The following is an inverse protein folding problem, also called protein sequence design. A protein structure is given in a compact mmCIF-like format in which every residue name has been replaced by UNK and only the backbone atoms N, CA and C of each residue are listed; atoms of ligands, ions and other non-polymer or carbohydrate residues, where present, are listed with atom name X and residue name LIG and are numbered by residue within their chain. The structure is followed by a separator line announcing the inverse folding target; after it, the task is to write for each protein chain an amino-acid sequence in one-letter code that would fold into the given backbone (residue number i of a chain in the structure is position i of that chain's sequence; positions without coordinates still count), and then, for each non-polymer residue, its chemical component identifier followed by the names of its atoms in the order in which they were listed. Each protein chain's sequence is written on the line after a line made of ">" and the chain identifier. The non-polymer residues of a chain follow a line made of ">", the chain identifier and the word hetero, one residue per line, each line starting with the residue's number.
data_IF_307447958344
#
_entry.id   IF_307447958344
#
_cell.length_a   1.000
_cell.length_b   1.000
_cell.length_c   1.000
_cell.angle_alpha   90.00
_cell.angle_beta   90.00
_cell.angle_gamma   90.00
#
_symmetry.space_group_name_H-M   'P 1'
#
loop_
_entity.id
_entity.type
_entity.pdbx_description
1 polymer ?
#
# COMPACT_ATOMS: atom_id res chain seq x y z
N UNK A 1 -53.67 48.25 13.53
CA UNK A 1 -55.58 48.24 13.42
C UNK A 1 -55.43 47.93 11.71
N UNK A 2 -56.53 46.66 11.41
CA UNK A 2 -56.71 46.29 10.48
C UNK A 2 -57.29 46.87 9.17
N UNK A 3 -57.30 46.01 8.28
CA UNK A 3 -58.68 46.64 7.04
C UNK A 3 -58.23 46.85 5.85
N UNK A 4 -58.29 46.77 4.70
CA UNK A 4 -59.10 45.92 3.89
C UNK A 4 -58.68 45.74 2.87
N UNK A 5 -58.35 44.42 1.85
CA UNK A 5 -59.15 43.39 0.69
C UNK A 5 -59.39 44.72 -0.61
N UNK A 6 -59.34 43.45 -1.44
CA UNK A 6 -59.85 43.17 -2.53
C UNK A 6 -59.46 43.80 -4.28
N UNK A 7 -59.49 43.47 -5.25
CA UNK A 7 -59.82 42.33 -6.33
C UNK A 7 -60.08 42.53 -7.07
N UNK A 8 -59.67 42.34 -8.32
CA UNK A 8 -59.82 42.05 -10.10
C UNK A 8 -58.59 42.14 -11.00
N UNK A 9 -58.01 40.84 -11.88
CA UNK A 9 -58.82 40.48 -12.69
C UNK A 9 -59.08 41.42 -14.02
N UNK A 10 -58.28 40.89 -15.01
CA UNK A 10 -58.67 39.91 -16.59
C UNK A 10 -57.31 40.17 -17.03
N UNK A 11 -57.34 39.00 -17.86
CA UNK A 11 -57.84 37.96 -19.10
C UNK A 11 -56.93 38.75 -20.01
N UNK A 12 -57.01 37.90 -21.02
CA UNK A 12 -56.81 36.80 -21.49
C UNK A 12 -56.10 36.84 -23.38
N UNK A 13 -56.11 35.75 -23.58
CA UNK A 13 -56.33 35.60 -25.36
C UNK A 13 -54.12 35.33 -25.38
N UNK A 14 -54.18 33.76 -25.89
CA UNK A 14 -54.49 32.84 -26.37
C UNK A 14 -53.86 33.33 -28.12
N UNK A 15 -53.70 31.98 -29.07
CA UNK A 15 -53.13 30.43 -29.19
C UNK A 15 -52.19 30.32 -29.92
N UNK A 16 -51.57 29.36 -30.34
CA UNK A 16 -51.81 28.13 -31.15
C UNK A 16 -50.69 27.00 -31.14
N UNK A 17 -50.40 26.08 -30.26
CA UNK A 17 -50.78 24.43 -31.16
C UNK A 17 -49.40 24.07 -31.51
N UNK A 18 -48.81 23.05 -31.50
CA UNK A 18 -49.86 21.89 -31.11
C UNK A 18 -48.12 20.61 -30.57
N UNK A 19 -48.98 20.14 -29.42
CA UNK A 19 -48.52 18.90 -28.67
C UNK A 19 -49.29 17.77 -29.05
N UNK A 20 -49.01 16.49 -28.29
CA UNK A 20 -47.94 16.14 -27.60
C UNK A 20 -47.83 14.43 -27.95
N UNK A 21 -47.66 13.62 -27.03
CA UNK A 21 -48.18 12.59 -26.07
C UNK A 21 -46.88 12.18 -25.62
N UNK A 22 -46.92 12.15 -23.97
CA UNK A 22 -47.42 11.45 -22.82
C UNK A 22 -45.89 10.45 -22.76
N UNK A 23 -45.39 10.25 -21.01
CA UNK A 23 -45.71 11.27 -19.81
C UNK A 23 -45.63 10.68 -18.42
N UNK A 24 -45.84 11.44 -17.80
CA UNK A 24 -45.46 11.05 -16.17
C UNK A 24 -44.43 10.60 -15.04
N UNK A 25 -43.98 11.22 -14.04
CA UNK A 25 -44.47 11.97 -13.38
C UNK A 25 -43.26 11.81 -12.27
N UNK A 26 -42.69 13.63 -11.59
CA UNK A 26 -42.69 13.46 -9.95
C UNK A 26 -42.86 14.64 -9.42
N UNK A 27 -43.49 15.00 -8.37
CA UNK A 27 -43.83 16.39 -7.84
C UNK A 27 -42.07 16.98 -7.23
N UNK A 28 -42.94 18.34 -7.20
CA UNK A 28 -40.99 18.63 -6.75
C UNK A 28 -41.87 19.27 -5.18
N UNK A 29 -41.47 19.25 -3.93
CA UNK A 29 -41.42 19.51 -2.72
C UNK A 29 -40.02 21.02 -2.48
N UNK A 30 -40.37 21.88 -2.31
CA UNK A 30 -39.66 23.02 -1.21
C UNK A 30 -38.04 22.76 -0.95
N UNK A 31 -36.70 23.48 -1.45
CA UNK A 31 -35.78 24.00 -1.15
C UNK A 31 -35.74 23.99 0.77
N UNK A 32 -35.34 22.93 1.84
CA UNK A 32 -34.47 23.50 2.68
C UNK A 32 -32.67 23.90 2.27
N UNK A 33 -32.87 24.87 3.20
CA UNK A 33 -30.88 25.37 2.69
C UNK A 33 -30.51 24.34 3.84
N UNK A 34 -29.67 23.36 3.34
CA UNK A 34 -28.63 22.62 4.21
C UNK A 34 -26.98 22.84 3.64
N UNK A 35 -26.25 23.31 4.47
CA UNK A 35 -25.27 23.51 4.21
C UNK A 35 -24.58 22.58 3.72
N UNK A 36 -23.47 22.46 2.66
CA UNK A 36 -22.91 21.41 2.72
C UNK A 36 -22.36 20.91 3.47
N UNK A 37 -22.02 19.57 4.49
CA UNK A 37 -21.11 19.08 5.10
C UNK A 37 -20.18 18.27 3.96
N UNK A 38 -19.15 18.35 3.26
CA UNK A 38 -18.00 17.98 2.94
C UNK A 38 -17.34 16.79 3.89
N UNK A 39 -17.93 16.28 4.42
CA UNK A 39 -17.72 14.76 4.48
C UNK A 39 -17.36 13.92 3.54
N UNK A 40 -15.68 14.18 3.26
CA UNK A 40 -14.65 13.53 2.71
C UNK A 40 -14.22 12.14 2.97
N UNK A 41 -15.26 11.11 3.31
CA UNK A 41 -14.64 10.14 3.75
C UNK A 41 -13.69 9.50 2.35
N UNK A 42 -12.40 9.24 3.12
CA UNK A 42 -11.54 8.28 2.34
C UNK A 42 -12.11 6.39 2.06
N UNK A 43 -12.13 6.71 1.19
CA UNK A 43 -12.05 5.21 0.34
C UNK A 43 -10.96 4.65 -0.19
N UNK A 44 -10.71 3.72 0.58
CA UNK A 44 -9.72 3.01 0.68
C UNK A 44 -9.56 1.45 0.71
N UNK A 45 -9.58 0.62 -0.73
CA UNK A 45 -10.03 -0.55 -0.59
C UNK A 45 -9.29 -1.64 0.99
N UNK A 46 -8.32 -1.46 0.71
CA UNK A 46 -7.13 -2.20 1.54
C UNK A 46 -7.57 -2.30 3.07
N UNK A 47 -7.22 -0.45 2.78
CA UNK A 47 -7.22 -0.13 4.49
C UNK A 47 -8.39 -0.24 5.04
N UNK A 48 -9.43 -0.17 4.24
CA UNK A 48 -11.13 -0.16 4.48
C UNK A 48 -11.40 -1.53 5.51
N UNK A 49 -10.56 -2.52 5.15
CA UNK A 49 -10.78 -3.98 5.54
C UNK A 49 -10.03 -4.00 6.62
N UNK A 50 -8.95 -3.17 6.94
CA UNK A 50 -7.89 -3.64 7.88
C UNK A 50 -8.43 -2.71 9.11
N UNK A 51 -8.67 -1.60 9.15
CA UNK A 51 -9.19 -0.50 9.95
C UNK A 51 -10.61 -0.05 9.75
N UNK A 52 -11.03 -0.07 11.10
CA UNK A 52 -11.97 0.37 11.97
C UNK A 52 -12.75 2.21 11.24
N UNK A 53 -11.61 3.17 11.76
CA UNK A 53 -11.61 4.25 10.79
C UNK A 53 -11.04 4.61 10.68
N UNK A 54 -11.12 5.51 9.13
CA UNK A 54 -9.70 5.87 8.29
C UNK A 54 -10.31 7.55 7.78
N UNK A 55 -9.18 8.46 8.01
CA UNK A 55 -9.79 9.75 7.55
C UNK A 55 -8.61 10.51 7.05
N UNK A 56 -8.36 11.56 6.37
CA UNK A 56 -6.77 12.60 6.02
C UNK A 56 -6.63 13.28 7.95
N UNK A 57 -5.52 13.63 7.69
CA UNK A 57 -4.96 13.80 8.79
C UNK A 57 -5.33 15.03 9.55
N UNK A 58 -5.85 15.70 8.51
CA UNK A 58 -6.79 16.96 8.65
C UNK A 58 -8.12 16.85 9.46
N UNK A 59 -8.71 15.99 8.99
CA UNK A 59 -10.38 16.06 9.97
C UNK A 59 -9.66 15.19 10.71
N UNK A 60 -8.48 14.64 11.22
CA UNK A 60 -8.46 13.78 12.59
C UNK A 60 -8.28 14.80 13.13
N UNK A 61 -6.85 15.65 12.98
CA UNK A 61 -6.45 16.82 13.79
C UNK A 61 -7.48 17.54 14.22
N UNK A 62 -8.49 18.20 13.25
CA UNK A 62 -10.12 18.80 13.37
C UNK A 62 -11.18 18.20 14.62
N UNK A 63 -10.99 16.47 14.37
CA UNK A 63 -12.04 15.71 14.94
C UNK A 63 -11.47 16.38 16.69
N UNK A 64 -9.55 16.30 16.86
CA UNK A 64 -9.20 15.89 17.63
C UNK A 64 -9.02 17.35 18.87
N UNK A 65 -9.15 18.50 18.34
CA UNK A 65 -8.85 20.12 18.65
C UNK A 65 -10.69 20.46 19.77
N UNK A 66 -9.86 20.85 21.04
CA UNK A 66 -10.75 21.05 21.67
C UNK A 66 -11.61 22.32 21.16
N UNK A 67 -13.21 21.83 21.54
CA UNK A 67 -14.31 22.95 21.13
C UNK A 67 -13.94 24.65 21.44
N UNK A 68 -13.17 24.92 22.33
CA UNK A 68 -12.46 26.04 22.59
C UNK A 68 -11.96 26.64 21.72
N UNK A 69 -11.18 25.64 20.87
CA UNK A 69 -9.87 26.08 19.71
C UNK A 69 -10.54 26.68 18.02
N UNK A 70 -11.47 27.97 18.41
CA UNK A 70 -12.59 27.76 17.11
C UNK A 70 -11.46 28.58 15.72
N UNK A 71 -10.48 29.65 16.58
CA UNK A 71 -9.58 30.42 15.81
C UNK A 71 -8.83 29.59 14.69
N UNK A 72 -8.11 28.67 15.53
CA UNK A 72 -7.38 27.34 15.33
C UNK A 72 -8.26 26.18 14.10
N UNK A 73 -9.11 25.81 14.81
CA UNK A 73 -9.96 24.82 13.99
C UNK A 73 -10.22 25.46 12.50
N UNK A 74 -10.51 27.18 12.43
CA UNK A 74 -10.97 28.28 11.33
C UNK A 74 -9.50 27.71 10.71
N UNK A 75 -8.74 27.90 11.20
CA UNK A 75 -6.65 28.32 10.12
C UNK A 75 -6.54 26.96 9.83
N UNK A 76 -6.63 25.51 10.83
CA UNK A 76 -6.18 24.43 9.91
C UNK A 76 -7.19 24.10 9.08
N UNK A 77 -8.40 24.20 8.66
CA UNK A 77 -9.62 23.99 8.16
C UNK A 77 -9.14 24.93 6.28
N UNK A 78 -8.46 26.26 6.73
CA UNK A 78 -7.94 27.29 5.40
C UNK A 78 -6.78 26.78 4.63
N UNK A 79 -5.81 26.38 5.81
CA UNK A 79 -4.24 25.99 5.80
C UNK A 79 -4.37 25.43 4.10
N UNK A 80 -3.99 26.00 3.15
CA UNK A 80 -3.70 25.80 1.51
C UNK A 80 -5.13 25.91 0.67
N UNK A 81 -6.21 26.73 1.12
CA UNK A 81 -7.46 26.53 0.29
C UNK A 81 -7.41 28.13 0.64
N UNK A 82 -7.00 28.61 -0.68
CA UNK A 82 -6.88 30.15 -0.87
C UNK A 82 -8.52 30.63 -0.84
N UNK A 83 -8.75 31.64 0.10
CA UNK A 83 -9.76 32.64 0.04
C UNK A 83 -9.49 33.80 -1.06
N UNK A 84 -10.18 34.26 -2.21
CA UNK A 84 -10.24 35.42 -2.81
C UNK A 84 -9.51 36.42 -2.58
N UNK A 85 -9.69 36.69 -0.89
CA UNK A 85 -9.48 37.77 -0.34
C UNK A 85 -7.94 37.76 0.14
N UNK A 86 -7.15 36.69 -0.09
CA UNK A 86 -5.70 36.95 0.58
C UNK A 86 -4.83 37.61 -0.31
N UNK A 87 -4.52 38.55 -0.04
CA UNK A 87 -2.87 39.60 -0.67
C UNK A 87 -2.51 38.68 -1.00
N UNK A 88 -1.27 38.07 -0.39
CA UNK A 88 -0.13 37.17 -0.41
C UNK A 88 -0.11 35.51 -1.23
N UNK A 89 0.58 35.13 -1.80
CA UNK A 89 0.91 34.19 -2.07
C UNK A 89 1.27 33.35 -0.94
N UNK A 90 0.89 32.00 -0.97
CA UNK A 90 1.28 30.95 0.06
C UNK A 90 2.45 30.46 0.01
N UNK A 91 2.90 30.56 1.22
CA UNK A 91 4.52 29.68 1.29
C UNK A 91 4.81 28.45 1.01
N UNK A 92 5.94 28.48 0.71
CA UNK A 92 6.29 26.86 0.42
C UNK A 92 6.02 25.91 1.59
N UNK A 93 6.08 26.50 2.48
CA UNK A 93 6.00 25.64 3.99
C UNK A 93 4.61 25.44 4.33
N UNK A 94 3.76 26.34 4.12
CA UNK A 94 2.35 26.47 3.99
C UNK A 94 1.86 25.39 3.00
N UNK A 95 2.34 25.37 1.85
CA UNK A 95 1.67 24.07 0.97
C UNK A 95 2.32 22.92 1.06
N UNK A 96 3.87 22.92 1.68
CA UNK A 96 3.68 21.65 2.40
C UNK A 96 3.41 20.93 3.45
N UNK A 97 2.44 21.92 4.63
CA UNK A 97 1.59 21.73 5.48
C UNK A 97 0.57 21.35 5.07
N UNK A 98 0.02 21.72 3.67
CA UNK A 98 -1.80 21.83 3.37
C UNK A 98 -1.76 20.35 2.74
N UNK A 99 -0.45 19.80 2.12
CA UNK A 99 -0.45 18.75 1.58
C UNK A 99 -0.02 17.69 2.26
N UNK A 100 0.48 17.37 3.35
CA UNK A 100 0.41 16.60 4.87
C UNK A 100 -0.31 16.62 5.41
N UNK A 101 -1.20 17.62 5.48
CA UNK A 101 -3.43 17.27 5.79
C UNK A 101 -4.04 16.51 5.01
N UNK A 102 -4.01 17.13 3.70
CA UNK A 102 -4.78 16.66 3.01
C UNK A 102 -4.51 15.35 2.54
N UNK A 103 -3.44 14.73 1.95
CA UNK A 103 -2.88 13.71 1.53
C UNK A 103 -2.67 12.24 2.53
N UNK A 104 -2.49 12.70 3.90
CA UNK A 104 -1.75 11.63 4.35
C UNK A 104 -2.84 11.13 5.17
N UNK A 105 -2.79 9.73 5.31
CA UNK A 105 -4.33 9.00 5.70
C UNK A 105 -3.94 9.01 7.10
N UNK A 106 -4.86 8.42 7.83
CA UNK A 106 -4.85 8.08 9.55
C UNK A 106 -5.78 7.24 9.31
N UNK A 107 -5.42 6.05 9.88
CA UNK A 107 -6.22 5.34 10.45
C UNK A 107 -6.28 4.63 11.68
N UNK A 108 -6.88 4.03 12.39
CA UNK A 108 -6.91 3.63 14.01
C UNK A 108 -8.33 2.94 14.66
N UNK A 109 -8.01 2.38 15.24
CA UNK A 109 -8.64 1.64 16.07
C UNK A 109 -9.55 2.44 16.93
N UNK A 110 -10.22 2.01 18.23
CA UNK A 110 -11.09 2.90 19.16
C UNK A 110 -10.09 3.25 19.80
N UNK A 111 -10.26 4.99 20.59
CA UNK A 111 -9.45 5.53 21.43
C UNK A 111 -9.44 4.98 22.86
N UNK A 112 -7.99 5.33 23.24
CA UNK A 112 -7.87 4.09 24.48
C UNK A 112 -8.25 5.42 25.70
N UNK A 113 -8.58 4.83 26.50
CA UNK A 113 -9.22 5.00 27.76
C UNK A 113 -8.53 6.31 28.05
N UNK A 114 -9.38 7.44 28.61
CA UNK A 114 -8.66 8.56 29.17
C UNK A 114 -8.11 8.68 30.60
N UNK A 115 -7.95 7.71 31.07
CA UNK A 115 -6.97 7.31 32.31
C UNK A 115 -5.46 7.23 31.56
N UNK A 116 -5.28 6.20 30.19
CA UNK A 116 -4.09 5.79 29.90
C UNK A 116 -3.88 7.16 29.08
N UNK A 117 -4.41 7.56 28.35
CA UNK A 117 -3.64 9.15 28.02
C UNK A 117 -3.44 9.97 29.24
N UNK A 118 -3.73 10.00 30.55
CA UNK A 118 -3.56 11.20 31.09
C UNK A 118 -2.07 10.45 31.80
N UNK A 119 -2.01 9.19 32.20
CA UNK A 119 -0.57 8.52 32.21
C UNK A 119 0.36 8.63 31.19
N UNK A 120 0.17 8.68 29.89
CA UNK A 120 0.80 9.10 29.26
C UNK A 120 1.58 10.79 28.81
N UNK A 121 0.64 10.99 29.40
CA UNK A 121 1.31 12.51 29.57
C UNK A 121 1.71 13.07 30.68
N UNK A 122 1.11 12.28 32.04
CA UNK A 122 2.62 12.53 32.54
C UNK A 122 3.82 11.72 32.74
N UNK A 123 4.48 10.41 31.98
CA UNK A 123 4.87 10.32 31.35
C UNK A 123 5.86 11.59 30.42
N UNK A 124 4.88 11.76 29.73
CA UNK A 124 5.65 13.01 28.69
C UNK A 124 6.31 14.11 30.01
N UNK A 125 5.97 14.80 30.64
CA UNK A 125 6.28 15.64 31.04
C UNK A 125 7.71 15.25 32.14
N UNK A 126 7.89 13.70 32.23
CA UNK A 126 9.12 13.42 33.18
C UNK A 126 10.08 13.14 32.04
N UNK A 127 9.61 12.91 31.28
CA UNK A 127 10.77 12.72 29.79
C UNK A 127 11.25 14.28 29.02
N UNK A 128 10.22 14.96 28.91
CA UNK A 128 10.84 15.97 28.24
C UNK A 128 11.81 16.51 29.39
N UNK A 129 11.22 16.60 30.81
CA UNK A 129 12.57 17.21 31.54
C UNK A 129 13.61 16.60 32.15
N UNK A 130 13.83 15.43 31.62
CA UNK A 130 15.02 14.64 31.84
C UNK A 130 16.22 14.71 30.45
N UNK A 131 15.81 15.79 29.58
CA UNK A 131 16.42 16.25 28.16
C UNK A 131 17.76 17.03 28.52
N UNK A 132 18.00 18.16 29.32
CA UNK A 132 18.82 19.07 30.18
C UNK A 132 18.55 19.77 31.18
N UNK A 133 18.82 20.11 32.14
CA UNK A 133 18.27 21.39 33.05
C UNK A 133 18.77 22.47 32.39
N UNK A 134 19.51 22.70 31.12
CA UNK A 134 20.03 23.95 30.51
C UNK A 134 19.97 24.99 29.11
N UNK A 135 17.91 24.09 28.90
CA UNK A 135 17.09 24.72 27.88
C UNK A 135 16.04 25.64 28.52
N UNK A 136 15.65 26.08 29.76
CA UNK A 136 14.46 26.39 29.83
C UNK A 136 14.97 28.67 28.92
N UNK A 137 14.63 28.18 27.68
CA UNK A 137 14.61 29.85 26.94
C UNK A 137 13.42 29.43 26.39
N UNK A 138 12.37 30.23 27.14
CA UNK A 138 10.56 30.57 26.91
C UNK A 138 11.36 31.80 25.24
N UNK A 139 12.14 31.61 24.63
CA UNK A 139 12.27 32.29 23.66
C UNK A 139 12.03 31.78 21.93
N UNK A 140 12.60 30.23 21.80
CA UNK A 140 12.99 29.97 20.60
C UNK A 140 11.78 29.42 19.52
N UNK A 141 11.64 30.17 18.88
CA UNK A 141 10.91 29.65 17.55
C UNK A 141 10.57 28.64 17.21
N UNK A 142 10.93 28.41 15.79
CA UNK A 142 11.10 27.19 15.14
C UNK A 142 12.07 26.38 15.54
N UNK A 143 12.85 26.74 15.72
CA UNK A 143 14.19 25.67 16.44
C UNK A 143 13.54 25.26 18.02
N UNK A 144 12.82 25.68 18.77
CA UNK A 144 12.02 25.03 19.48
C UNK A 144 11.18 23.82 19.94
N UNK A 145 10.81 24.22 18.69
CA UNK A 145 9.60 23.39 17.91
C UNK A 145 10.20 22.19 17.11
N UNK A 146 10.69 22.33 16.48
CA UNK A 146 11.87 21.23 15.76
C UNK A 146 12.95 20.20 16.71
N UNK A 147 12.75 20.83 18.03
CA UNK A 147 13.23 20.02 19.15
C UNK A 147 12.17 19.64 19.75
N UNK A 148 11.07 20.10 19.99
CA UNK A 148 10.21 19.46 20.52
C UNK A 148 9.13 18.40 19.82
N UNK A 149 9.29 18.35 18.20
CA UNK A 149 8.88 17.31 17.73
C UNK A 149 10.21 16.78 17.61
N UNK A 150 11.09 16.36 17.44
CA UNK A 150 12.13 15.47 17.78
C UNK A 150 11.88 14.87 19.03
N UNK A 151 12.03 15.43 20.41
CA UNK A 151 11.27 14.84 21.05
C UNK A 151 10.15 13.93 21.79
N UNK A 152 9.00 14.80 20.98
CA UNK A 152 7.64 13.85 20.57
C UNK A 152 8.29 12.44 20.31
N UNK A 153 8.70 12.29 18.75
CA UNK A 153 9.21 11.12 18.35
C UNK A 153 9.96 10.19 19.15
N UNK A 154 10.86 10.52 19.84
CA UNK A 154 12.10 9.76 20.59
C UNK A 154 11.18 9.20 21.85
N UNK A 155 10.18 10.15 22.39
CA UNK A 155 9.52 9.95 23.49
C UNK A 155 8.52 8.95 22.98
N UNK A 156 7.74 8.87 21.90
CA UNK A 156 6.58 7.56 21.36
C UNK A 156 7.99 6.48 21.15
N UNK A 157 8.89 6.69 21.01
CA UNK A 157 9.79 5.20 20.66
C UNK A 157 9.40 4.54 22.19
N UNK A 158 10.22 5.43 23.19
CA UNK A 158 11.01 5.13 24.68
C UNK A 158 9.37 3.93 24.83
N UNK A 159 8.00 5.22 24.84
CA UNK A 159 7.02 4.51 25.79
C UNK A 159 6.75 3.00 24.79
N UNK A 160 7.23 3.19 23.77
CA UNK A 160 6.64 1.22 22.95
C UNK A 160 7.66 0.22 23.37
N UNK A 161 8.97 0.76 23.62
CA UNK A 161 10.02 -0.17 24.38
C UNK A 161 9.50 -0.28 25.67
N UNK A 162 8.78 0.38 26.31
CA UNK A 162 8.75 0.44 27.94
C UNK A 162 7.71 -0.37 27.95
N UNK A 163 6.76 -0.23 27.11
CA UNK A 163 5.50 -0.71 27.48
C UNK A 163 5.42 -2.71 26.92
N UNK A 164 7.11 -2.60 26.15
CA UNK A 164 6.57 -4.43 25.18
C UNK A 164 7.39 -4.80 26.49
N UNK A 165 7.22 -6.00 26.83
CA UNK A 165 8.34 -6.66 28.27
C UNK A 165 8.73 -7.92 28.16
N UNK A 166 8.58 -8.15 26.77
CA UNK A 166 8.88 -9.76 25.86
C UNK A 166 10.40 -9.33 25.59
N UNK A 167 11.24 -8.96 25.79
CA UNK A 167 12.49 -8.89 25.73
C UNK A 167 12.73 -8.26 23.41
N UNK A 168 11.90 -8.82 23.15
CA UNK A 168 12.03 -8.13 21.57
C UNK A 168 11.34 -7.18 21.18
N UNK A 169 11.82 -6.56 19.95
CA UNK A 169 11.70 -5.24 19.56
C UNK A 169 9.80 -4.46 19.47
N UNK A 170 9.04 -4.22 19.79
CA UNK A 170 7.92 -3.95 19.85
C UNK A 170 7.59 -3.79 18.24
N UNK A 171 6.32 -4.59 17.74
CA UNK A 171 5.82 -4.20 16.66
C UNK A 171 5.38 -3.08 15.90
N UNK A 172 6.14 -2.14 16.00
CA UNK A 172 5.84 -0.28 15.42
C UNK A 172 6.93 -0.19 14.52
N UNK A 173 6.95 0.46 13.17
CA UNK A 173 7.76 1.13 12.45
C UNK A 173 8.32 2.29 12.99
N UNK A 174 7.95 2.80 13.82
CA UNK A 174 9.41 3.59 14.90
C UNK A 174 9.99 2.73 15.70
N UNK A 175 9.92 1.32 15.80
CA UNK A 175 11.23 0.87 16.50
C UNK A 175 11.65 0.22 15.46
N UNK A 176 12.01 0.21 14.50
CA UNK A 176 12.44 -0.19 13.75
C UNK A 176 13.97 0.63 13.70
N UNK A 177 15.20 -0.71 13.54
CA UNK A 177 16.38 0.09 13.63
C UNK A 177 16.79 0.53 14.85
N UNK A 178 16.12 0.10 15.93
CA UNK A 178 16.19 0.40 17.71
C UNK A 178 16.65 -0.87 18.70
N UNK A 179 17.76 -0.67 19.75
CA UNK A 179 17.22 -1.87 20.23
C UNK A 179 17.51 -1.48 21.74
N UNK A 180 17.09 -2.62 22.87
CA UNK A 180 17.16 -1.93 24.36
C UNK A 180 18.79 -2.09 24.47
N UNK A 181 19.58 -1.40 25.45
CA UNK A 181 20.94 -1.37 25.81
C UNK A 181 20.58 -2.73 26.76
N UNK A 182 21.45 -3.93 26.53
CA UNK A 182 21.92 -5.46 27.36
C UNK A 182 22.65 -5.20 27.54
N UNK A 183 23.02 -5.21 29.11
CA UNK A 183 23.92 -5.43 29.97
C UNK A 183 25.03 -5.19 29.94
N UNK A 184 25.31 -5.15 28.48
CA UNK A 184 27.18 -5.50 28.42
C UNK A 184 27.37 -4.29 28.16
N UNK A 185 28.08 -3.65 29.15
CA UNK A 185 28.74 -2.26 29.31
C UNK A 185 29.81 -2.21 28.15
N UNK A 186 29.59 -1.46 26.90
CA UNK A 186 31.02 -1.31 25.82
C UNK A 186 32.14 -0.86 26.44
N UNK A 187 32.90 -1.72 26.98
CA UNK A 187 34.39 -0.55 27.24
C UNK A 187 34.83 0.30 26.27
N UNK A 188 34.11 1.66 26.82
CA UNK A 188 34.48 2.50 25.49
C UNK A 188 33.05 4.17 26.12
N UNK A 189 33.95 4.66 26.63
CA UNK A 189 33.10 5.97 27.10
C UNK A 189 32.30 6.66 25.90
N UNK A 190 31.21 6.18 25.65
CA UNK A 190 30.35 7.17 24.64
C UNK A 190 29.60 8.16 25.41
N UNK A 191 30.72 8.95 25.08
CA UNK A 191 30.40 10.84 25.39
C UNK A 191 28.63 10.58 25.21
N UNK A 192 27.82 11.25 25.82
CA UNK A 192 26.53 11.14 25.25
C UNK A 192 26.40 12.34 24.23
N UNK A 193 26.49 12.08 23.12
CA UNK A 193 25.64 12.70 21.94
C UNK A 193 24.23 12.90 22.02
N UNK A 194 24.03 14.18 22.01
CA UNK A 194 22.71 15.00 21.83
C UNK A 194 22.11 13.95 21.14
N UNK A 195 20.06 13.77 21.47
CA UNK A 195 19.75 12.26 20.99
C UNK A 195 19.47 11.42 20.99
N UNK A 196 20.04 10.73 22.55
CA UNK A 196 20.12 9.33 22.38
C UNK A 196 19.03 9.09 23.40
N UNK A 197 18.05 8.77 22.96
CA UNK A 197 16.63 8.18 23.90
C UNK A 197 16.94 7.06 24.71
N UNK A 198 16.74 7.35 26.34
CA UNK A 198 17.17 6.84 27.18
C UNK A 198 17.02 5.12 27.41
N UNK A 199 17.85 4.49 27.36
CA UNK A 199 17.45 2.96 27.37
C UNK A 199 17.69 2.56 26.00
N UNK A 200 18.26 2.93 25.17
CA UNK A 200 17.72 2.69 23.33
C UNK A 200 19.45 2.78 23.13
N UNK A 201 19.33 2.12 22.11
CA UNK A 201 21.01 2.47 21.46
C UNK A 201 20.22 2.27 19.50
N UNK A 202 20.52 2.88 18.60
CA UNK A 202 19.90 2.70 16.78
C UNK A 202 21.52 2.05 16.76
N UNK A 203 21.00 0.74 15.73
CA UNK A 203 21.41 0.06 15.45
C UNK A 203 22.00 0.66 13.95
N UNK A 204 20.94 0.51 12.87
CA UNK A 204 20.79 1.66 11.43
C UNK A 204 20.20 2.88 11.57
N UNK A 205 19.49 3.76 10.59
CA UNK A 205 19.23 4.88 10.63
C UNK A 205 17.73 3.95 10.07
N UNK A 206 16.57 4.24 10.65
CA UNK A 206 15.33 4.36 10.84
C UNK A 206 14.78 5.85 9.68
N UNK A 207 14.15 5.58 8.44
CA UNK A 207 13.91 6.48 7.21
C UNK A 207 12.28 7.05 7.96
N UNK A 208 12.01 6.33 8.47
CA UNK A 208 10.24 7.09 9.15
C UNK A 208 10.56 7.81 9.98
N UNK A 209 11.50 7.22 10.93
CA UNK A 209 11.49 7.99 12.05
C UNK A 209 12.23 9.47 11.75
N UNK A 210 13.15 9.39 10.90
CA UNK A 210 13.97 10.62 10.26
C UNK A 210 12.54 11.46 9.38
N UNK A 211 11.68 10.85 8.75
CA UNK A 211 10.52 11.87 8.24
C UNK A 211 9.78 12.64 8.91
N UNK A 212 9.23 11.69 10.30
CA UNK A 212 8.73 12.33 11.30
C UNK A 212 9.30 13.98 11.99
N UNK A 213 10.25 13.50 12.17
CA UNK A 213 11.47 14.47 12.69
C UNK A 213 11.91 15.76 11.38
N UNK A 214 11.40 15.85 10.03
CA UNK A 214 11.57 17.09 9.36
C UNK A 214 10.35 17.33 8.94
N UNK A 215 10.62 18.82 8.11
CA UNK A 215 9.82 19.07 7.52
C UNK A 215 8.49 18.58 6.82
N UNK A 216 6.76 18.62 6.65
CA UNK A 216 6.65 19.78 7.10
C UNK A 216 5.80 18.86 9.12
N UNK A 217 6.06 18.20 9.55
CA UNK A 217 5.63 17.49 10.84
C UNK A 217 6.42 18.84 11.74
N UNK A 218 7.30 19.55 12.09
CA UNK A 218 7.32 20.25 13.03
C UNK A 218 6.60 21.73 13.05
N UNK A 219 6.24 22.24 11.40
CA UNK A 219 5.31 22.93 11.34
C UNK A 219 3.76 22.89 11.29
N UNK A 220 3.82 21.71 11.45
CA UNK A 220 2.37 20.96 11.96
C UNK A 220 2.21 21.16 13.32
N UNK A 221 3.07 20.63 14.29
CA UNK A 221 2.67 20.69 15.82
C UNK A 221 2.92 22.63 16.04
N UNK A 222 3.63 23.29 15.61
CA UNK A 222 3.37 24.88 15.47
C UNK A 222 2.03 25.24 14.94
N UNK A 223 1.48 24.85 14.18
CA UNK A 223 0.26 24.82 13.71
C UNK A 223 -0.99 24.29 14.70
N UNK A 224 -0.59 23.43 15.46
CA UNK A 224 -1.29 22.70 16.68
C UNK A 224 -1.48 23.70 17.82
N UNK A 225 -0.48 24.02 17.93
CA UNK A 225 -0.02 25.30 19.34
C UNK A 225 -0.16 24.15 20.59
N UNK A 226 -0.54 24.86 21.94
CA UNK A 226 -0.45 24.07 23.09
C UNK A 226 -0.74 22.66 23.55
N UNK A 227 -1.78 22.01 22.70
CA UNK A 227 -2.52 20.85 22.64
C UNK A 227 -1.65 20.32 21.87
N UNK A 228 -0.83 20.63 20.51
CA UNK A 228 -0.23 19.87 19.89
C UNK A 228 0.15 18.49 20.30
N UNK A 229 1.72 18.60 21.29
CA UNK A 229 2.20 17.88 21.69
C UNK A 229 1.71 16.24 21.89
N UNK A 230 0.65 16.78 22.91
CA UNK A 230 -0.51 15.59 23.02
C UNK A 230 -1.28 15.13 21.88
N UNK A 231 -1.70 15.68 21.38
CA UNK A 231 -2.15 15.07 19.81
C UNK A 231 -1.02 14.71 19.00
N UNK A 232 0.10 15.01 18.80
CA UNK A 232 1.32 14.15 18.17
C UNK A 232 1.56 12.96 19.29
N UNK A 233 1.76 13.00 20.44
CA UNK A 233 1.80 11.44 20.73
C UNK A 233 1.13 10.42 20.85
N UNK A 234 -0.88 11.20 20.59
CA UNK A 234 -1.98 10.25 20.48
C UNK A 234 -1.39 9.58 19.03
N UNK A 235 -1.59 10.74 18.07
CA UNK A 235 -1.05 10.22 16.59
C UNK A 235 0.17 9.23 16.42
N UNK A 236 1.07 9.27 17.03
CA UNK A 236 2.70 8.42 16.92
C UNK A 236 2.07 6.88 17.64
N UNK A 237 1.08 6.82 18.36
CA UNK A 237 0.94 5.90 19.21
C UNK A 237 -0.41 4.98 19.36
N UNK A 238 -1.40 5.66 19.18
CA UNK A 238 -2.61 4.99 18.37
C UNK A 238 -3.16 5.19 17.15
N UNK A 239 -2.20 5.65 15.99
CA UNK A 239 -2.46 5.71 14.62
C UNK A 239 -1.63 5.23 13.77
N UNK A 240 -1.96 4.28 12.70
CA UNK A 240 -1.22 4.13 11.74
C UNK A 240 -1.24 5.14 10.60
N UNK A 241 0.17 5.60 10.43
CA UNK A 241 0.10 7.16 9.25
C UNK A 241 0.61 6.52 7.88
N UNK A 242 -0.04 6.90 6.88
CA UNK A 242 0.08 6.63 5.79
C UNK A 242 0.13 8.07 4.86
N UNK A 243 1.50 8.00 4.48
CA UNK A 243 1.49 9.11 3.14
C UNK A 243 1.67 8.68 2.12
N UNK A 244 0.97 9.91 1.44
CA UNK A 244 0.91 9.51 -0.44
C UNK A 244 1.86 9.28 -0.92
N UNK A 245 2.43 8.48 -1.86
CA UNK A 245 3.58 8.98 -2.54
C UNK A 245 3.13 9.21 -3.68
N UNK A 246 3.80 10.38 -4.84
CA UNK A 246 3.55 11.18 -6.00
C UNK A 246 3.30 9.82 -7.17
N UNK A 247 4.12 8.72 -7.47
CA UNK A 247 4.36 8.18 -8.19
C UNK A 247 2.83 7.17 -8.10
N UNK A 248 1.98 7.28 -9.60
CA UNK A 248 0.67 6.49 -8.99
C UNK A 248 -0.41 6.87 -8.32
N UNK A 249 -1.49 6.03 -8.85
CA UNK A 249 -2.76 6.43 -8.07
C UNK A 249 -2.71 5.40 -6.78
N UNK A 250 -3.61 6.56 -5.58
CA UNK A 250 -3.62 6.06 -4.98
C UNK A 250 -2.95 4.83 -4.16
N UNK A 251 -1.47 5.04 -3.76
CA UNK A 251 0.26 4.80 -3.30
C UNK A 251 0.17 5.18 -2.25
N UNK A 252 0.85 4.48 -1.01
CA UNK A 252 0.85 4.86 0.10
C UNK A 252 1.77 4.54 0.63
N UNK A 253 2.76 4.95 1.65
CA UNK A 253 4.16 4.47 2.62
C UNK A 253 3.35 4.40 3.83
N UNK A 254 3.31 3.68 4.68
CA UNK A 254 3.45 3.40 6.28
C UNK A 254 4.35 4.03 6.96
N UNK A 255 4.27 4.99 7.50
CA UNK A 255 5.35 6.06 8.25
C UNK A 255 5.43 5.63 9.90
N UNK A 256 4.26 4.79 10.67
CA UNK A 256 3.95 4.69 11.74
C UNK A 256 2.63 3.44 12.31
N UNK A 257 2.50 3.27 12.86
CA UNK A 257 1.95 1.92 13.67
C UNK A 257 2.34 0.34 13.28
N UNK A 258 1.89 -0.68 14.04
CA UNK A 258 1.88 -1.67 13.17
C UNK A 258 1.79 -2.30 11.99
N UNK A 259 3.18 -2.80 11.29
CA UNK A 259 3.35 -2.74 9.87
C UNK A 259 1.76 -3.46 9.44
N UNK A 260 1.87 -3.32 8.22
CA UNK A 260 0.24 -3.82 7.86
C UNK A 260 0.31 -5.57 7.11
N UNK A 261 1.50 -5.69 7.03
CA UNK A 261 2.05 -7.24 6.92
C UNK A 261 1.41 -8.14 7.75
N UNK A 262 2.12 -7.43 9.32
CA UNK A 262 1.57 -7.84 10.77
C UNK A 262 -0.09 -7.89 11.49
N UNK A 263 -0.72 -6.95 10.82
CA UNK A 263 -2.30 -7.26 11.14
C UNK A 263 -2.90 -8.46 10.99
N UNK A 264 -3.72 -8.85 11.73
CA UNK A 264 -4.55 -9.62 11.52
C UNK A 264 -6.11 -9.16 11.33
N UNK A 265 -6.57 -10.02 9.62
CA UNK A 265 -7.44 -9.36 8.95
C UNK A 265 -8.79 -10.05 9.64
N UNK A 266 -9.91 -8.73 10.07
CA UNK A 266 -10.58 -9.44 11.19
C UNK A 266 -12.05 -10.28 10.54
N UNK A 267 -11.66 -10.41 9.44
CA UNK A 267 -12.99 -11.68 8.84
C UNK A 267 -12.21 -12.98 9.17
N UNK A 268 -11.03 -13.31 9.56
CA UNK A 268 -10.29 -14.40 9.42
C UNK A 268 -11.12 -15.42 10.93
N UNK A 269 -12.14 -14.51 11.79
CA UNK A 269 -12.63 -14.85 12.99
C UNK A 269 -14.32 -15.59 12.77
N UNK A 270 -14.61 -15.47 11.73
CA UNK A 270 -16.11 -16.02 11.30
C UNK A 270 -16.44 -17.38 11.37
N UNK A 271 -15.04 -18.09 11.82
CA UNK A 271 -15.12 -19.56 11.53
C UNK A 271 -14.84 -20.49 12.71
N UNK A 272 -14.83 -20.06 13.63
CA UNK A 272 -14.52 -21.12 15.02
C UNK A 272 -15.13 -20.42 16.14
N UNK A 273 -16.75 -20.75 16.75
CA UNK A 273 -17.55 -20.33 17.67
C UNK A 273 -18.51 -21.50 17.66
N UNK A 274 -17.88 -22.89 17.89
CA UNK A 274 -19.15 -23.52 17.38
C UNK A 274 -18.55 -25.10 18.48
N UNK A 275 -18.86 -25.37 19.34
CA UNK A 275 -18.97 -26.32 19.87
C UNK A 275 -17.52 -27.53 20.27
N UNK A 276 -17.81 -27.21 21.72
CA UNK A 276 -16.75 -28.30 22.52
C UNK A 276 -18.00 -29.64 22.48
N UNK A 277 -17.57 -30.43 21.65
CA UNK A 277 -18.07 -32.02 21.99
C UNK A 277 -17.09 -33.07 21.55
N UNK A 278 -17.07 -33.99 22.38
CA UNK A 278 -16.27 -35.25 22.10
C UNK A 278 -16.20 -36.00 21.26
N UNK A 279 -15.59 -36.30 20.30
CA UNK A 279 -14.96 -37.73 19.74
C UNK A 279 -14.35 -37.92 18.39
N UNK A 280 -12.90 -38.57 18.28
CA UNK A 280 -12.25 -39.58 17.08
C UNK A 280 -11.90 -38.83 15.26
N UNK A 281 -10.73 -39.03 15.74
CA UNK A 281 -10.07 -39.34 14.56
C UNK A 281 -10.67 -39.76 13.21
N UNK A 282 -10.06 -38.75 12.49
CA UNK A 282 -9.99 -38.20 10.83
C UNK A 282 -10.22 -36.87 10.75
N UNK A 283 -8.81 -35.86 10.47
CA UNK A 283 -8.89 -34.61 10.01
C UNK A 283 -9.33 -35.03 8.80
N UNK A 284 -10.11 -34.30 8.19
CA UNK A 284 -10.39 -33.51 6.68
C UNK A 284 -9.62 -32.31 6.78
N UNK A 285 -8.59 -32.04 6.08
CA UNK A 285 -7.66 -30.49 5.93
C UNK A 285 -8.27 -29.61 5.62
N UNK A 286 -8.82 -29.47 6.54
CA UNK A 286 -9.59 -27.72 6.11
C UNK A 286 -8.79 -26.84 5.39
N UNK A 287 -8.55 -26.35 3.91
CA UNK A 287 -8.02 -25.86 3.58
C UNK A 287 -8.06 -24.35 4.13
N UNK A 288 -6.54 -23.99 4.78
CA UNK A 288 -6.84 -22.94 5.54
C UNK A 288 -5.79 -22.12 4.23
N UNK A 289 -6.44 -21.21 3.68
CA UNK A 289 -6.20 -20.51 2.36
C UNK A 289 -5.00 -19.42 3.19
N UNK A 290 -4.21 -19.20 2.55
CA UNK A 290 -2.57 -18.39 3.25
C UNK A 290 -3.38 -17.06 3.40
N UNK A 291 -2.77 -16.47 4.22
CA UNK A 291 -2.88 -14.91 4.42
C UNK A 291 -2.40 -14.03 3.25
N UNK A 292 -2.57 -13.19 2.82
CA UNK A 292 -2.17 -12.37 2.02
C UNK A 292 -0.48 -11.62 2.54
N UNK A 293 -0.45 -11.49 3.83
CA UNK A 293 1.02 -11.19 4.03
C UNK A 293 1.30 -12.24 3.64
N UNK A 294 1.31 -13.43 4.07
CA UNK A 294 1.90 -14.85 3.64
C UNK A 294 2.88 -14.72 1.97
N UNK A 295 2.09 -14.74 1.25
CA UNK A 295 2.33 -14.65 -0.13
C UNK A 295 3.39 -13.62 -0.11
N UNK A 296 4.45 -13.65 -0.12
CA UNK A 296 5.91 -13.25 -0.75
C UNK A 296 6.57 -13.33 -2.13
N UNK A 297 6.75 -12.47 -2.79
CA UNK A 297 7.90 -12.47 -3.80
C UNK A 297 8.97 -12.84 -3.40
N UNK A 298 9.66 -13.94 -4.31
CA UNK A 298 10.96 -14.24 -4.16
C UNK A 298 11.89 -13.65 -4.74
N UNK A 299 12.23 -12.43 -3.89
CA UNK A 299 13.21 -11.22 -4.75
C UNK A 299 14.51 -12.04 -4.96
N UNK A 300 15.19 -13.20 -4.13
CA UNK A 300 16.47 -13.64 -4.49
C UNK A 300 16.56 -14.22 -5.71
N UNK A 301 15.27 -14.47 -6.40
CA UNK A 301 15.88 -14.74 -7.89
C UNK A 301 15.96 -13.46 -9.12
N UNK A 302 15.95 -12.65 -8.34
CA UNK A 302 15.99 -11.02 -9.45
C UNK A 302 17.83 -10.89 -8.97
N UNK A 303 18.45 -11.31 -8.10
CA UNK A 303 19.31 -10.88 -7.76
C UNK A 303 20.86 -11.57 -8.22
N UNK A 304 21.87 -11.24 -9.00
CA UNK A 304 22.92 -11.64 -9.07
C UNK A 304 22.47 -13.11 -10.26
N UNK A 305 21.33 -13.02 -10.88
CA UNK A 305 21.35 -13.42 -12.29
C UNK A 305 22.26 -13.37 -13.16
N UNK A 306 22.50 -14.44 -13.92
CA UNK A 306 23.24 -14.71 -15.00
C UNK A 306 22.83 -13.87 -16.23
N UNK A 307 23.10 -13.38 -17.25
CA UNK A 307 22.53 -13.02 -18.62
C UNK A 307 22.36 -14.57 -19.46
N UNK A 308 21.31 -14.60 -19.73
CA UNK A 308 20.96 -15.70 -20.59
C UNK A 308 21.48 -15.40 -22.02
N UNK A 309 22.26 -16.80 -22.39
CA UNK A 309 22.95 -16.66 -23.58
C UNK A 309 21.85 -17.70 -24.56
N UNK A 310 22.15 -17.32 -25.58
CA UNK A 310 21.82 -18.02 -27.15
C UNK A 310 22.81 -19.07 -27.75
N UNK A 311 22.33 -20.19 -28.39
CA UNK A 311 23.09 -20.64 -28.72
C UNK A 311 24.51 -20.58 -29.36
N UNK A 312 25.08 -19.42 -29.91
CA UNK A 312 26.25 -18.48 -30.14
C UNK A 312 26.83 -17.32 -29.30
N UNK A 313 26.61 -18.08 -28.02
CA UNK A 313 27.40 -17.66 -26.59
C UNK A 313 26.89 -15.73 -26.72
N UNK A 314 25.70 -15.48 -27.47
CA UNK A 314 25.94 -13.78 -27.31
C UNK A 314 24.30 -13.59 -26.05
N UNK A 315 24.76 -12.62 -25.49
CA UNK A 315 23.49 -12.34 -24.55
C UNK A 315 21.50 -12.37 -24.95
N UNK A 316 21.12 -13.23 -25.00
CA UNK A 316 19.62 -13.25 -25.26
C UNK A 316 18.80 -12.24 -24.27
N UNK A 317 18.13 -11.07 -24.78
CA UNK A 317 17.55 -9.97 -24.68
C UNK A 317 15.71 -10.57 -24.23
N UNK A 318 15.48 -10.30 -23.11
CA UNK A 318 13.67 -10.47 -22.81
C UNK A 318 13.79 -11.82 -22.33
N UNK A 319 13.07 -12.20 -21.84
CA UNK A 319 12.60 -13.31 -21.27
C UNK A 319 13.59 -15.06 -21.55
N UNK A 320 14.00 -15.75 -20.58
CA UNK A 320 14.18 -16.88 -21.00
C UNK A 320 13.63 -18.07 -22.10
N UNK A 321 14.11 -18.49 -22.96
CA UNK A 321 13.45 -19.86 -23.48
C UNK A 321 12.44 -20.84 -22.46
N UNK A 322 12.78 -20.72 -21.08
CA UNK A 322 11.99 -22.13 -20.32
C UNK A 322 10.89 -20.93 -20.03
N UNK A 323 10.30 -19.75 -19.81
CA UNK A 323 9.22 -19.01 -19.08
C UNK A 323 8.11 -19.10 -20.72
N UNK A 324 6.81 -19.54 -20.03
CA UNK A 324 5.90 -20.00 -20.55
C UNK A 324 5.05 -19.12 -21.72
N UNK A 325 5.47 -17.84 -21.90
CA UNK A 325 5.22 -17.17 -23.08
C UNK A 325 6.28 -17.27 -24.57
N UNK A 326 7.87 -17.98 -23.99
CA UNK A 326 8.26 -17.96 -24.93
C UNK A 326 8.08 -19.84 -25.97
N UNK A 327 7.47 -21.00 -24.76
CA UNK A 327 7.26 -22.07 -24.81
C UNK A 327 6.04 -22.16 -25.80
N UNK A 328 4.91 -21.41 -25.36
CA UNK A 328 3.61 -21.37 -26.06
C UNK A 328 3.38 -20.32 -26.62
N UNK A 329 3.96 -19.77 -27.95
CA UNK A 329 3.78 -18.69 -28.58
C UNK A 329 2.39 -18.99 -29.39
N UNK A 330 2.08 -17.89 -29.57
CA UNK A 330 0.52 -17.76 -30.22
C UNK A 330 1.08 -17.42 -32.02
N UNK A 331 1.33 -18.92 -32.49
CA UNK A 331 1.57 -18.91 -34.02
C UNK A 331 0.55 -18.53 -34.74
N UNK A 332 0.81 -17.75 -34.95
CA UNK A 332 0.08 -16.50 -36.39
C UNK A 332 0.31 -17.33 -37.80
N UNK A 333 -0.54 -18.79 -38.10
CA UNK A 333 -0.11 -19.33 -39.67
C UNK A 333 -0.33 -17.79 -40.97
N UNK A 334 1.00 -17.92 -41.46
CA UNK A 334 0.40 -16.51 -42.30
C UNK A 334 -0.20 -17.38 -43.94
N UNK A 335 -0.96 -18.54 -43.42
CA UNK A 335 -2.03 -19.50 -45.12
C UNK A 335 -3.37 -19.03 -44.51
N UNK A 336 -3.89 -19.02 -45.45
CA UNK A 336 -5.24 -18.66 -44.95
C UNK A 336 -5.78 -19.76 -45.49
N UNK A 337 -5.63 -21.21 -45.01
CA UNK A 337 -6.12 -22.38 -45.45
C UNK A 337 -6.71 -23.60 -43.93
N UNK A 338 -6.72 -23.13 -43.07
CA UNK A 338 -6.51 -23.63 -41.75
C UNK A 338 -7.76 -23.12 -40.57
N UNK A 339 -8.76 -22.62 -41.39
CA UNK A 339 -10.04 -21.30 -40.01
C UNK A 339 -9.89 -21.95 -39.03
N UNK A 340 -10.53 -23.13 -38.64
CA UNK A 340 -11.12 -24.05 -37.97
C UNK A 340 -10.16 -24.47 -36.66
N UNK A 341 -8.76 -25.47 -37.37
CA UNK A 341 -7.80 -25.99 -36.33
C UNK A 341 -6.90 -25.08 -36.08
N UNK A 342 -6.47 -23.77 -36.02
CA UNK A 342 -5.70 -22.95 -35.65
C UNK A 342 -6.75 -22.19 -35.17
N UNK A 343 -8.36 -22.04 -34.97
CA UNK A 343 -8.86 -21.42 -33.71
C UNK A 343 -8.87 -22.38 -32.55
N UNK A 344 -8.60 -23.69 -33.01
CA UNK A 344 -8.18 -24.74 -31.38
C UNK A 344 -7.03 -24.64 -30.84
N UNK A 345 -6.20 -24.57 -32.29
CA UNK A 345 -4.50 -24.57 -31.27
C UNK A 345 -4.38 -23.05 -30.74
N UNK A 346 -5.23 -21.55 -30.73
CA UNK A 346 -4.90 -20.93 -30.69
C UNK A 346 -5.19 -20.85 -28.87
N UNK A 347 -6.82 -21.19 -28.69
CA UNK A 347 -7.66 -21.42 -27.66
C UNK A 347 -6.74 -21.85 -26.90
N UNK A 348 -5.95 -23.54 -26.57
CA UNK A 348 -5.43 -24.36 -26.37
C UNK A 348 -4.23 -23.82 -25.47
N UNK A 349 -3.38 -23.03 -26.19
CA UNK A 349 -2.16 -21.81 -26.59
C UNK A 349 -2.48 -21.30 -24.95
N UNK A 350 -3.13 -20.24 -25.43
CA UNK A 350 -4.12 -19.05 -24.65
C UNK A 350 -3.97 -20.18 -22.71
N UNK A 351 -5.14 -21.17 -23.31
CA UNK A 351 -5.42 -21.61 -21.60
C UNK A 351 -4.37 -22.36 -21.24
N UNK A 352 -2.76 -22.61 -21.98
CA UNK A 352 -1.81 -22.92 -21.31
C UNK A 352 -1.34 -22.00 -20.55
N UNK A 353 -1.32 -20.86 -21.04
CA UNK A 353 -0.75 -19.59 -20.53
C UNK A 353 -1.05 -19.16 -19.18
N UNK A 354 -2.83 -19.38 -19.54
CA UNK A 354 -3.73 -18.96 -18.11
C UNK A 354 -3.55 -19.55 -17.16
N UNK A 355 -3.28 -21.23 -17.16
CA UNK A 355 -2.77 -22.30 -16.22
C UNK A 355 -1.48 -21.79 -15.67
N UNK A 356 -0.57 -20.94 -16.15
CA UNK A 356 0.72 -20.33 -15.33
C UNK A 356 -0.02 -19.17 -14.65
N UNK A 357 -1.01 -18.54 -15.04
CA UNK A 357 -1.25 -16.92 -14.24
C UNK A 357 -2.38 -17.35 -13.23
N UNK A 358 -3.28 -18.39 -13.37
CA UNK A 358 -4.24 -18.62 -12.85
C UNK A 358 -5.24 -20.26 -12.04
N UNK A 359 -3.67 -20.64 -11.81
CA UNK A 359 -3.71 -22.03 -11.40
C UNK A 359 -4.85 -22.97 -10.35
N UNK A 360 -4.88 -21.69 -9.41
CA UNK A 360 -6.03 -22.12 -8.52
C UNK A 360 -7.74 -22.19 -9.49
N UNK A 361 -7.92 -21.82 -11.08
CA UNK A 361 -8.92 -21.49 -11.44
C UNK A 361 -9.26 -22.90 -12.22
N UNK A 362 -7.89 -23.43 -12.32
CA UNK A 362 -7.86 -25.04 -13.05
C UNK A 362 -7.54 -25.94 -11.66
N UNK A 363 -7.69 -25.29 -10.45
CA UNK A 363 -7.51 -26.49 -9.21
C UNK A 363 -5.96 -26.86 -9.69
N UNK A 364 -4.85 -26.21 -9.53
CA UNK A 364 -3.54 -26.81 -9.87
C UNK A 364 -3.04 -26.05 -8.51
N UNK A 365 -1.71 -27.01 -8.29
CA UNK A 365 -1.26 -26.26 -7.40
C UNK A 365 -0.52 -24.62 -6.73
N UNK A 366 -0.75 -23.85 -6.41
CA UNK A 366 -0.61 -22.47 -6.40
C UNK A 366 -0.67 -22.11 -4.46
N UNK A 367 0.28 -20.91 -4.54
CA UNK A 367 0.97 -20.58 -3.72
C UNK A 367 -0.20 -19.88 -2.09
N UNK A 368 -1.60 -20.06 -2.82
CA UNK A 368 -2.94 -19.48 -2.08
C UNK A 368 -3.68 -20.59 -1.24
N UNK A 369 -3.66 -21.76 -1.53
CA UNK A 369 -4.17 -22.94 -0.86
C UNK A 369 -3.08 -24.27 -0.22
N UNK A 370 -2.13 -24.42 -1.46
CA UNK A 370 -1.16 -25.22 -1.82
C UNK A 370 0.14 -26.14 -1.04
N UNK A 371 -0.13 -26.95 -0.17
CA UNK A 371 1.36 -27.20 0.90
C UNK A 371 2.41 -27.31 0.01
N UNK A 372 3.31 -26.47 0.68
CA UNK A 372 4.89 -26.71 -0.28
C UNK A 372 5.44 -27.90 0.15
N UNK A 373 6.16 -28.74 -0.87
CA UNK A 373 6.89 -30.25 -0.37
C UNK A 373 8.10 -29.47 -0.25
N UNK A 374 8.95 -29.85 0.79
CA UNK A 374 9.70 -29.34 1.15
C UNK A 374 11.11 -30.12 0.66
N UNK A 375 10.69 -31.38 0.44
CA UNK A 375 11.42 -32.37 -0.51
C UNK A 375 12.01 -31.71 -2.25
N UNK A 376 11.37 -31.34 -2.21
CA UNK A 376 11.58 -30.87 -3.84
C UNK A 376 11.81 -29.22 -3.56
N UNK A 377 12.04 -28.47 -2.64
CA UNK A 377 12.31 -26.79 -2.86
C UNK A 377 12.84 -26.52 -1.13
N UNK A 378 13.65 -25.82 -1.28
CA UNK A 378 14.40 -24.93 0.16
C UNK A 378 13.37 -23.54 0.18
N UNK A 379 12.87 -23.46 -0.90
CA UNK A 379 12.01 -22.47 -0.88
C UNK A 379 11.02 -22.06 -0.18
N UNK A 380 10.16 -20.75 -0.03
CA UNK A 380 9.01 -20.63 0.49
C UNK A 380 7.71 -21.27 -0.12
N UNK A 381 7.83 -21.44 -1.38
CA UNK A 381 6.96 -21.82 -2.29
C UNK A 381 7.96 -23.01 -3.14
N UNK A 382 6.65 -23.29 -4.37
CA UNK A 382 7.22 -24.64 -5.01
C UNK A 382 7.72 -23.69 -6.28
N UNK A 383 8.86 -24.06 -6.96
CA UNK A 383 8.85 -23.41 -8.35
C UNK A 383 7.53 -23.80 -9.50
N UNK A 384 7.03 -22.29 -9.61
CA UNK A 384 5.93 -22.71 -10.50
C UNK A 384 6.77 -22.51 -12.06
N UNK A 385 7.85 -22.48 -12.15
CA UNK A 385 9.02 -22.15 -13.57
C UNK A 385 8.30 -23.18 -15.19
N UNK A 386 7.93 -24.41 -14.40
CA UNK A 386 7.96 -25.61 -15.19
C UNK A 386 6.87 -26.28 -14.69
N UNK A 387 5.40 -26.21 -15.13
CA UNK A 387 4.44 -27.01 -14.64
C UNK A 387 3.35 -27.87 -15.60
N UNK A 388 4.65 -28.46 -16.84
CA UNK A 388 3.86 -29.25 -18.02
C UNK A 388 3.34 -30.66 -17.47
N UNK A 389 4.14 -30.96 -16.38
CA UNK A 389 4.09 -32.42 -15.98
C UNK A 389 2.61 -32.45 -14.72
N UNK A 390 2.60 -31.61 -14.32
CA UNK A 390 1.40 -31.23 -13.78
C UNK A 390 0.29 -31.18 -14.85
N UNK A 391 -0.03 -30.03 -15.59
CA UNK A 391 -0.75 -29.87 -16.70
C UNK A 391 -1.09 -31.45 -16.97
N UNK A 392 -0.62 -31.85 -18.19
CA UNK A 392 0.11 -32.99 -19.08
C UNK A 392 -1.09 -34.61 -17.80
N UNK A 393 -0.42 -34.61 -16.21
CA UNK A 393 -1.30 -35.70 -15.71
C UNK A 393 -2.48 -35.11 -15.25
N UNK A 394 -3.37 -34.24 -15.42
CA UNK A 394 -4.40 -33.55 -15.27
C UNK A 394 -5.38 -33.44 -16.14
N UNK A 395 -4.80 -32.78 -17.32
CA UNK A 395 -5.54 -32.58 -18.67
C UNK A 395 -5.15 -32.92 -19.86
N UNK A 396 -3.99 -33.98 -19.95
CA UNK A 396 -4.08 -34.80 -21.21
C UNK A 396 -4.33 -36.53 -20.79
N UNK A 397 -5.12 -36.84 -21.82
CA UNK A 397 -5.78 -37.86 -21.74
C UNK A 397 -5.04 -39.03 -22.95
N UNK A 398 -4.22 -40.28 -23.28
CA UNK A 398 -4.25 -40.61 -23.93
C UNK A 398 -5.18 -41.44 -25.05
N UNK A 399 -5.56 -40.69 -25.85
CA UNK A 399 -6.39 -41.47 -26.88
C UNK A 399 -6.11 -42.09 -28.42
N UNK A 400 -5.89 -43.30 -28.35
CA UNK A 400 -5.67 -43.91 -29.83
C UNK A 400 -4.33 -42.76 -30.89
N UNK A 401 -2.98 -43.08 -29.40
CA UNK A 401 -1.61 -43.02 -30.50
C UNK A 401 -1.54 -41.78 -30.13
N UNK A 402 -2.55 -41.08 -29.86
CA UNK A 402 -2.06 -39.44 -29.57
C UNK A 402 -2.82 -38.73 -28.24
N UNK A 403 -1.78 -37.75 -27.85
CA UNK A 403 -2.18 -37.25 -26.56
C UNK A 403 -2.95 -35.95 -26.75
N UNK A 404 -4.14 -36.08 -26.48
CA UNK A 404 -4.96 -35.03 -26.64
C UNK A 404 -5.31 -34.46 -25.46
N UNK A 405 -5.05 -32.68 -25.60
CA UNK A 405 -5.34 -31.79 -24.38
C UNK A 405 -6.72 -31.43 -23.67
N UNK A 406 -7.58 -31.77 -23.22
CA UNK A 406 -8.97 -32.03 -22.57
C UNK A 406 -9.20 -30.84 -21.41
N UNK A 407 -8.19 -29.72 -21.23
CA UNK A 407 -8.73 -28.53 -20.68
C UNK A 407 -10.14 -27.62 -21.06
N UNK A 408 -11.07 -27.36 -20.67
CA UNK A 408 -11.83 -26.32 -20.43
C UNK A 408 -11.50 -24.81 -19.89
N UNK A 409 -11.68 -23.79 -20.77
CA UNK A 409 -11.90 -22.59 -20.15
C UNK A 409 -12.32 -22.32 -18.85
N UNK A 410 -12.33 -22.39 -17.40
CA UNK A 410 -12.95 -21.76 -16.56
C UNK A 410 -14.00 -20.51 -16.93
N UNK A 411 -15.06 -20.29 -16.19
CA UNK A 411 -16.32 -19.58 -16.59
C UNK A 411 -15.48 -17.95 -16.45
N UNK A 412 -15.33 -18.22 -15.04
CA UNK A 412 -14.68 -16.72 -14.40
C UNK A 412 -13.25 -15.77 -15.77
N UNK A 413 -12.38 -16.88 -16.51
CA UNK A 413 -11.46 -16.64 -17.13
C UNK A 413 -12.23 -16.48 -18.48
N UNK A 414 -13.24 -16.90 -19.36
CA UNK A 414 -13.61 -16.70 -20.29
C UNK A 414 -13.84 -14.85 -20.78
N UNK A 415 -13.88 -14.78 -21.97
CA UNK A 415 -14.33 -12.97 -22.49
C UNK A 415 -13.00 -12.51 -22.27
N UNK A 416 -12.74 -10.82 -21.39
CA UNK A 416 -11.81 -10.24 -20.84
C UNK A 416 -10.71 -10.48 -20.33
N UNK A 417 -10.62 -11.56 -19.44
CA UNK A 417 -9.43 -11.89 -19.04
C UNK A 417 -8.50 -12.83 -19.77
N UNK A 418 -9.00 -13.63 -20.83
CA UNK A 418 -8.76 -14.44 -21.71
C UNK A 418 -7.95 -13.63 -22.55
N UNK A 419 -8.62 -12.89 -23.57
CA UNK A 419 -8.39 -11.52 -24.45
C UNK A 419 -7.24 -10.94 -23.89
N UNK A 420 -6.91 -10.64 -22.76
CA UNK A 420 -5.94 -9.55 -22.07
C UNK A 420 -4.72 -11.19 -22.21
N UNK A 421 -4.62 -12.22 -21.85
CA UNK A 421 -3.76 -13.05 -21.82
C UNK A 421 -3.05 -13.11 -23.31
N UNK A 422 -4.12 -13.27 -23.97
CA UNK A 422 -3.52 -13.69 -25.82
C UNK A 422 -3.18 -12.29 -26.41
N UNK A 423 -3.54 -11.14 -25.92
CA UNK A 423 -3.09 -9.89 -26.01
C UNK A 423 -1.57 -9.81 -25.20
N UNK A 424 -1.47 -10.01 -24.37
CA UNK A 424 -0.15 -10.32 -23.93
C UNK A 424 1.02 -11.39 -24.64
N UNK A 425 0.19 -12.54 -24.89
CA UNK A 425 1.15 -13.11 -25.77
C UNK A 425 1.28 -12.54 -27.17
N UNK A 426 0.76 -12.17 -27.75
CA UNK A 426 0.49 -11.10 -28.86
C UNK A 426 1.80 -9.98 -29.00
N UNK A 427 1.77 -9.31 -27.76
CA UNK A 427 2.59 -8.02 -27.50
C UNK A 427 4.12 -8.32 -27.10
N UNK A 428 4.35 -9.84 -26.52
CA UNK A 428 5.26 -9.95 -25.69
C UNK A 428 6.33 -10.86 -27.54
N UNK A 429 5.53 -11.35 -28.34
CA UNK A 429 5.93 -12.12 -29.47
C UNK A 429 6.68 -10.77 -30.41
N UNK A 430 5.82 -9.54 -30.28
CA UNK A 430 6.36 -8.19 -30.83
C UNK A 430 7.73 -7.57 -30.53
N UNK A 431 7.67 -7.76 -29.25
CA UNK A 431 8.47 -7.10 -28.15
C UNK A 431 9.83 -7.29 -28.14
N UNK A 432 10.63 -5.56 -28.85
CA UNK A 432 11.79 -5.67 -29.71
C UNK A 432 12.54 -5.68 -28.04
N UNK A 433 13.16 -6.21 -27.18
CA UNK A 433 13.41 -6.29 -25.82
C UNK A 433 14.93 -5.36 -25.71
N UNK A 434 15.73 -5.96 -26.56
CA UNK A 434 16.95 -4.84 -27.02
C UNK A 434 16.64 -3.36 -26.98
N UNK A 435 16.08 -2.81 -28.13
CA UNK A 435 15.31 -1.69 -28.28
C UNK A 435 14.53 -1.07 -27.12
N UNK A 436 13.94 -1.92 -26.33
CA UNK A 436 13.52 -0.90 -24.90
C UNK A 436 14.38 -1.52 -23.88
N UNK A 437 15.91 -2.14 -24.11
CA UNK A 437 16.92 -1.96 -23.00
C UNK A 437 17.56 -0.67 -23.49
N UNK A 438 17.67 -0.12 -24.66
CA UNK A 438 18.41 0.40 -25.33
C UNK A 438 17.63 1.86 -24.93
N UNK A 439 16.88 1.93 -25.01
CA UNK A 439 16.22 3.39 -24.78
C UNK A 439 16.05 3.78 -23.45
N UNK A 440 15.32 2.57 -22.10
CA UNK A 440 15.09 2.56 -21.05
C UNK A 440 16.40 2.88 -19.99
N UNK A 441 17.52 2.24 -20.50
CA UNK A 441 18.95 1.48 -19.49
C UNK A 441 20.09 1.72 -20.30
N UNK A 442 20.26 3.18 -21.39
CA UNK A 442 21.21 3.30 -22.38
C UNK A 442 22.42 2.99 -21.31
N UNK A 443 23.59 2.03 -21.93
CA UNK A 443 24.63 1.84 -21.76
C UNK A 443 25.32 3.28 -22.15
N UNK A 444 25.34 4.08 -21.02
CA UNK A 444 26.16 5.29 -21.51
C UNK A 444 27.97 4.97 -21.63
N UNK A 445 28.00 4.53 -23.08
CA UNK A 445 29.64 3.91 -22.83
C UNK A 445 30.60 5.65 -22.81
N UNK A 446 30.51 6.98 -21.84
CA UNK A 446 31.99 7.18 -21.97
C UNK A 446 33.31 6.49 -21.61
N UNK A 447 33.21 5.02 -22.38
CA UNK A 447 34.24 4.75 -22.72
C UNK A 447 34.17 3.71 -23.76
N UNK A 448 35.41 4.56 -24.25
CA UNK A 448 36.38 3.63 -25.38
C UNK A 448 36.94 2.49 -24.90
N UNK A 449 35.82 1.81 -24.87
CA UNK A 449 36.88 0.06 -24.11
C UNK A 449 37.22 -0.64 -25.14
N UNK A 450 38.10 -0.46 -25.86
CA UNK A 450 38.76 -1.74 -26.58
C UNK A 450 39.21 -3.11 -25.94
N UNK A 451 38.07 -3.47 -24.91
CA UNK A 451 38.92 -3.93 -23.25
C UNK A 451 37.62 -4.73 -23.24
N UNK A 452 36.84 -5.69 -23.81
CA UNK A 452 35.75 -5.95 -23.44
C UNK A 452 36.01 -7.77 -24.05
N UNK A 453 37.01 -7.97 -25.26
CA UNK A 453 37.22 -8.93 -25.52
C UNK A 453 38.78 -9.04 -24.55
N UNK A 454 39.47 -9.18 -23.97
CA UNK A 454 40.58 -9.66 -23.34
C UNK A 454 40.98 -10.34 -21.79
N UNK A 455 39.24 -9.90 -21.09
CA UNK A 455 39.73 -10.35 -20.01
C UNK A 455 38.98 -11.45 -19.38
N UNK A 456 38.50 -12.52 -20.30
CA UNK A 456 38.26 -14.02 -19.67
C UNK A 456 38.46 -15.30 -20.68
N UNK A 457 40.40 -14.87 -20.47
CA UNK A 457 41.23 -15.35 -21.24
C UNK A 457 42.61 -15.76 -19.93
N UNK A 458 42.40 -14.81 -19.11
CA UNK A 458 43.33 -14.89 -18.46
C UNK A 458 43.04 -15.31 -16.63
N UNK A 459 42.23 -16.50 -16.79
CA UNK A 459 41.67 -16.94 -15.29
C UNK A 459 41.95 -18.55 -15.53
N UNK A 460 42.42 -18.97 -16.31
CA UNK A 460 43.02 -20.72 -15.92
C UNK A 460 45.01 -20.57 -15.87
N UNK A 461 45.53 -20.78 -14.67
CA UNK A 461 46.61 -21.53 -14.41
C UNK A 461 46.06 -21.61 -13.26
#
# INVERSE_FOLDING_TARGET
>A
MGRTKNKRKRDNEQATGDAPLTGQQSKRTKRGKGVPSTSNSISHPLLSLLYPHIQTLRDYVLSRLPASSRLRRKKIASVGLQSEESRTAPTEVELAVARLLDTTVVAFSNQPPKAEQDDRWRKWNSFSQKGDESYVTLSDGFTGLAFSQTEIVDFAIWLLFSRDKSGDRPKNLLCDGFRRDSARKPQGKATATQGQIPGLFAVYTNNHVRTLKQVPWPQLLLLLGQAGERMMIDLLLDCSIFSRVEAGRDNYEQLSGIPVSDLDCPDTQLGDSGQAGTAKKGKPQADTARTPSEITFVRSRMLYARAALNARGLVHFGLRHIHVLNRVPLKRDTHDNAREDNSRTFEEATTRVMMYIFPRQFDLHNVFTSQVDYTQTAQKFQDYTLREEEIVRKFCVASEGTQQFKAHMPKRLRGSPQHLVERLQVLHDRCSYSKLLEHYCPVRLAFRCFFLQRWWTDLEL
#
